data_IF_134725957261
#
_entry.id   IF_134725957261
#
_cell.length_a   1.000
_cell.length_b   1.000
_cell.length_c   1.000
_cell.angle_alpha   90.00
_cell.angle_beta   90.00
_cell.angle_gamma   90.00
#
_symmetry.space_group_name_H-M   'P 1'
#
loop_
_entity.id
_entity.type
_entity.pdbx_description
1 polymer ?
#
# COMPACT_ATOMS: atom_id res chain seq x y z
N UNK A 1 -14.85 12.21 8.62
CA UNK A 1 -13.74 11.37 8.93
C UNK A 1 -14.83 9.98 9.29
N UNK A 2 -14.80 8.93 8.23
CA UNK A 2 -15.59 8.00 8.54
C UNK A 2 -14.56 7.03 9.35
N UNK A 3 -14.99 6.41 10.58
CA UNK A 3 -14.37 4.93 11.42
C UNK A 3 -14.25 4.07 10.83
N UNK A 4 -13.35 4.23 9.92
CA UNK A 4 -13.12 2.86 9.26
C UNK A 4 -12.75 1.71 10.02
N UNK A 5 -13.61 0.50 10.11
CA UNK A 5 -13.30 -0.58 11.02
C UNK A 5 -12.78 -1.55 11.15
N UNK A 6 -11.14 -0.71 11.74
CA UNK A 6 -9.86 -1.00 11.44
C UNK A 6 -9.52 -2.86 11.69
N UNK A 7 -10.83 -3.42 12.35
CA UNK A 7 -10.29 -4.76 12.76
C UNK A 7 -11.00 -5.86 11.64
N UNK A 8 -11.57 -4.92 10.15
CA UNK A 8 -11.68 -5.74 9.53
C UNK A 8 -10.54 -5.61 8.37
N UNK A 9 -9.43 -5.48 8.50
CA UNK A 9 -8.25 -4.92 7.37
C UNK A 9 -7.37 -5.81 8.30
N UNK A 10 -6.54 -6.85 7.50
CA UNK A 10 -5.63 -6.97 7.32
C UNK A 10 -4.18 -6.70 6.51
N UNK A 11 -3.21 -6.46 6.92
CA UNK A 11 -1.75 -5.97 5.76
C UNK A 11 -1.47 -7.38 5.26
N UNK A 12 -0.79 -7.97 4.43
CA UNK A 12 -0.06 -9.46 4.75
C UNK A 12 1.42 -8.50 3.63
N UNK A 13 2.61 -9.03 4.06
CA UNK A 13 3.83 -8.29 2.80
C UNK A 13 3.95 -10.13 2.50
N UNK A 14 5.31 -10.13 1.61
CA UNK A 14 5.86 -11.19 1.23
C UNK A 14 4.99 -12.38 0.73
N UNK A 15 3.67 -11.63 0.40
CA UNK A 15 2.66 -12.46 -0.36
C UNK A 15 3.30 -12.72 -1.96
N UNK A 16 3.14 -13.80 -2.65
CA UNK A 16 3.41 -13.96 -4.38
C UNK A 16 1.93 -14.65 -4.92
N UNK A 17 1.61 -15.65 -4.21
CA UNK A 17 0.31 -16.49 -4.55
C UNK A 17 -0.79 -15.82 -3.66
N UNK A 18 -1.72 -15.14 -4.25
CA UNK A 18 -2.84 -14.34 -3.06
C UNK A 18 -3.88 -15.98 -3.05
N UNK A 19 -3.64 -16.89 -2.95
CA UNK A 19 -4.43 -17.59 -2.83
C UNK A 19 -4.21 -19.13 -1.89
N UNK A 20 -2.95 -19.01 -1.57
CA UNK A 20 -1.91 -19.90 -0.91
C UNK A 20 -1.39 -18.90 0.07
N UNK A 21 -0.56 -19.54 0.78
CA UNK A 21 0.57 -19.10 2.00
C UNK A 21 1.58 -19.19 1.59
N UNK A 22 2.85 -18.48 1.75
CA UNK A 22 3.70 -18.11 1.37
C UNK A 22 4.62 -18.51 2.67
N UNK A 23 5.97 -18.92 2.55
CA UNK A 23 6.91 -18.99 4.00
C UNK A 23 7.19 -17.79 4.62
N UNK A 24 7.52 -16.97 3.55
CA UNK A 24 8.07 -15.23 4.36
C UNK A 24 6.79 -14.77 4.30
N UNK A 25 5.60 -15.32 3.94
CA UNK A 25 4.52 -14.38 4.32
C UNK A 25 4.31 -13.41 6.14
N UNK A 26 3.92 -12.35 6.30
CA UNK A 26 4.00 -11.70 7.27
C UNK A 26 2.19 -10.98 7.42
N UNK A 27 1.31 -10.92 8.39
CA UNK A 27 -0.17 -10.78 8.47
C UNK A 27 -0.07 -9.58 9.63
N UNK A 28 -0.49 -8.45 9.45
CA UNK A 28 -1.09 -7.17 10.33
C UNK A 28 -1.97 -6.63 10.24
N UNK A 29 -2.44 -6.30 11.73
CA UNK A 29 -3.70 -5.72 12.19
C UNK A 29 -3.22 -4.05 11.94
N UNK A 30 -4.37 -3.58 11.65
CA UNK A 30 -4.44 -1.98 11.51
C UNK A 30 -4.41 -1.39 13.20
N UNK A 31 -3.61 -0.36 13.54
CA UNK A 31 -3.16 0.18 14.39
C UNK A 31 -4.23 1.42 14.61
N UNK A 32 -3.37 2.05 13.15
CA UNK A 32 -4.30 3.64 12.78
C UNK A 32 -4.25 3.59 11.02
N UNK A 33 -5.28 4.78 10.81
CA UNK A 33 -5.36 4.90 9.01
C UNK A 33 -5.11 6.55 8.99
N UNK A 34 -4.06 7.29 8.71
CA UNK A 34 -3.62 8.30 8.44
C UNK A 34 -4.28 8.91 7.24
N UNK A 35 -5.21 9.11 6.74
CA UNK A 35 -5.52 10.11 5.29
C UNK A 35 -5.46 11.56 5.06
N UNK A 36 -4.68 12.10 3.83
CA UNK A 36 -4.35 13.39 3.81
C UNK A 36 -5.27 13.96 4.63
N UNK A 37 -5.17 15.28 5.06
CA UNK A 37 -6.22 16.05 5.46
C UNK A 37 -7.36 16.51 4.39
N UNK A 38 -6.30 17.06 3.49
CA UNK A 38 -7.01 17.84 2.02
C UNK A 38 -7.24 16.81 0.90
N UNK A 39 -7.45 14.82 1.57
CA UNK A 39 -8.60 14.34 0.32
C UNK A 39 -9.34 14.80 0.16
N UNK A 40 -9.39 14.64 -1.41
CA UNK A 40 -10.70 15.07 -2.38
C UNK A 40 -11.43 16.59 -2.10
N UNK A 41 -10.00 17.42 -2.05
CA UNK A 41 -10.49 18.89 -1.60
C UNK A 41 -10.10 19.33 -2.76
N UNK A 42 -11.38 20.15 -3.57
CA UNK A 42 -10.75 21.21 -4.76
C UNK A 42 -10.55 19.93 -6.35
N UNK A 43 -11.32 18.93 -6.09
CA UNK A 43 -11.81 18.07 -7.14
C UNK A 43 -11.09 16.31 -6.79
N UNK A 44 -11.47 15.76 -7.96
CA UNK A 44 -11.12 14.63 -7.72
C UNK A 44 -10.02 13.64 -7.39
N UNK A 45 -10.03 12.92 -6.62
CA UNK A 45 -8.35 12.44 -6.33
C UNK A 45 -7.32 13.46 -5.86
N UNK A 46 -7.95 14.44 -5.54
CA UNK A 46 -6.66 15.58 -4.99
C UNK A 46 -6.45 14.80 -3.75
N UNK A 47 -5.05 14.69 -3.52
CA UNK A 47 -4.38 14.28 -2.76
C UNK A 47 -4.76 13.05 -1.79
N UNK A 48 -4.74 11.95 -2.96
CA UNK A 48 -5.10 10.95 -2.91
C UNK A 48 -3.99 9.41 -2.12
N UNK A 49 -3.74 9.82 -0.81
CA UNK A 49 -2.47 9.12 -0.25
C UNK A 49 -2.68 8.82 0.81
N UNK A 50 -2.82 8.26 1.71
CA UNK A 50 -3.05 7.42 3.24
C UNK A 50 -1.63 6.98 3.88
N UNK A 51 -1.45 6.91 4.75
CA UNK A 51 -0.58 6.40 5.62
C UNK A 51 -1.27 5.04 6.91
N UNK A 52 -1.08 3.69 6.50
CA UNK A 52 -1.32 2.71 7.35
C UNK A 52 -0.31 2.44 8.42
N UNK A 53 -0.71 2.56 9.66
CA UNK A 53 0.32 2.43 11.28
C UNK A 53 -0.15 0.76 11.32
N UNK A 54 0.87 -0.09 11.19
CA UNK A 54 0.63 -1.93 11.58
C UNK A 54 0.93 -1.74 13.09
N UNK A 55 -0.13 -2.69 13.54
CA UNK A 55 -0.23 -2.69 15.07
C UNK A 55 1.03 -3.70 14.95
N UNK A 56 2.28 -3.48 16.09
CA UNK A 56 3.11 -3.81 16.57
C UNK A 56 3.10 -5.86 17.18
N UNK A 57 3.81 -6.84 16.63
CA UNK A 57 3.58 -7.58 16.95
C UNK A 57 4.84 -8.01 18.20
N UNK A 58 4.64 -8.43 19.41
CA UNK A 58 5.89 -8.33 20.61
C UNK A 58 6.80 -7.09 20.48
N UNK A 59 6.25 -6.05 20.10
CA UNK A 59 7.16 -4.89 19.80
C UNK A 59 8.41 -4.94 18.59
N UNK A 60 7.87 -5.63 17.79
CA UNK A 60 8.27 -5.70 16.11
C UNK A 60 7.77 -5.45 15.19
N UNK A 61 7.91 -4.65 14.05
CA UNK A 61 7.43 -4.29 13.39
C UNK A 61 7.74 -5.61 11.91
N UNK A 62 7.49 -5.37 10.76
CA UNK A 62 7.76 -6.32 9.92
C UNK A 62 9.19 -5.97 9.90
N UNK A 63 9.52 -7.42 9.64
CA UNK A 63 10.91 -7.98 9.21
C UNK A 63 11.43 -7.85 7.78
N UNK A 64 12.37 -7.53 7.59
CA UNK A 64 12.93 -7.28 6.67
C UNK A 64 13.88 -8.87 6.04
N UNK A 65 13.79 -9.07 4.92
CA UNK A 65 14.48 -10.67 4.31
C UNK A 65 14.33 -10.88 2.37
N UNK A 66 14.43 -11.27 2.21
CA UNK A 66 14.56 -11.49 0.94
C UNK A 66 13.59 -11.11 -0.03
N UNK A 67 12.27 -11.60 0.24
CA UNK A 67 10.93 -11.46 0.12
C UNK A 67 10.53 -9.98 0.94
N UNK A 68 10.59 -9.53 1.20
CA UNK A 68 10.48 -7.90 2.02
C UNK A 68 11.49 -7.10 2.10
N UNK A 69 10.74 -5.92 1.36
CA UNK A 69 12.12 -5.07 1.34
C UNK A 69 11.28 -3.49 1.31
N UNK A 70 11.62 -2.25 1.95
CA UNK A 70 11.15 -1.06 1.90
C UNK A 70 11.24 -0.09 0.52
N UNK A 71 10.23 0.17 0.40
CA UNK A 71 10.88 1.57 -1.36
C UNK A 71 11.21 2.41 -0.71
N UNK A 72 12.27 3.41 -1.21
CA UNK A 72 12.61 4.13 -0.58
C UNK A 72 12.06 5.34 -1.42
N UNK A 73 11.38 6.23 -0.63
CA UNK A 73 10.36 7.62 -0.74
C UNK A 73 11.24 8.95 -2.05
N UNK A 74 11.44 9.24 -2.76
CA UNK A 74 11.63 9.98 -3.73
C UNK A 74 12.78 11.26 -2.64
N UNK A 75 13.47 12.09 -3.47
CA UNK A 75 13.72 13.64 -2.82
C UNK A 75 12.57 14.20 -3.44
N UNK A 76 12.61 15.25 -2.20
CA UNK A 76 11.83 17.11 -2.73
C UNK A 76 11.73 16.81 -3.69
N UNK A 77 13.55 17.07 -4.43
CA UNK A 77 13.71 17.65 -5.52
C UNK A 77 14.03 16.08 -6.93
N UNK A 78 13.42 15.62 -6.53
CA UNK A 78 13.22 14.32 -7.63
C UNK A 78 12.59 15.05 -8.75
N UNK A 79 13.03 14.93 -10.30
CA UNK A 79 12.73 15.28 -11.31
C UNK A 79 12.22 13.83 -12.44
N UNK A 80 10.81 13.83 -12.80
CA UNK A 80 10.83 12.43 -14.01
C UNK A 80 10.42 12.75 -14.86
N UNK A 81 11.11 12.71 -16.62
CA UNK A 81 11.15 13.20 -17.79
C UNK A 81 10.07 12.35 -18.00
N UNK A 82 9.72 12.89 -19.27
CA UNK A 82 8.57 11.81 -20.38
C UNK A 82 9.29 10.79 -21.37
N UNK A 83 9.02 9.84 -21.52
CA UNK A 83 9.79 8.37 -21.65
C UNK A 83 10.32 8.01 -20.79
N UNK A 84 10.43 8.31 -19.36
CA UNK A 84 11.22 6.86 -18.48
C UNK A 84 10.54 6.00 -18.34
N UNK A 85 11.12 4.66 -18.33
CA UNK A 85 10.77 3.83 -18.18
C UNK A 85 10.46 3.42 -16.25
N UNK A 86 8.79 3.19 -16.02
CA UNK A 86 8.19 2.60 -14.97
C UNK A 86 7.43 1.80 -15.03
N UNK A 87 7.94 0.97 -13.83
CA UNK A 87 7.35 -0.39 -13.29
C UNK A 87 6.02 -0.57 -12.74
N UNK A 88 4.80 -1.00 -12.94
CA UNK A 88 3.50 -0.88 -11.81
C UNK A 88 3.26 -2.74 -11.24
N UNK A 89 3.09 -3.03 -10.38
CA UNK A 89 2.90 -4.07 -10.02
C UNK A 89 1.48 -4.13 -9.50
N UNK A 90 0.57 -5.64 -9.36
CA UNK A 90 -0.17 -5.59 -8.62
C UNK A 90 -1.08 -6.89 -8.50
N UNK A 91 -1.96 -6.88 -7.83
CA UNK A 91 -3.16 -8.24 -7.55
C UNK A 91 -4.29 -8.21 -8.72
N UNK A 92 -4.34 -7.11 -9.11
CA UNK A 92 -5.63 -6.47 -10.01
C UNK A 92 -5.81 -7.48 -11.06
N UNK A 93 -7.60 -7.46 -11.71
CA UNK A 93 -7.45 -7.88 -12.43
C UNK A 93 -7.05 -7.63 -13.61
N UNK A 94 -6.50 -8.60 -14.80
CA UNK A 94 -5.38 -8.46 -15.81
C UNK A 94 -5.87 -7.31 -16.84
N UNK A 95 -6.55 -6.74 -16.58
CA UNK A 95 -7.63 -5.42 -17.90
C UNK A 95 -8.33 -6.18 -18.81
N UNK A 96 -9.54 -5.85 -18.13
CA UNK A 96 -10.33 -5.23 -19.23
C UNK A 96 -10.19 -3.36 -19.44
N UNK A 97 -9.77 -3.11 -20.33
CA UNK A 97 -9.76 -1.71 -21.01
C UNK A 97 -10.40 -0.79 -20.05
N UNK A 98 -9.44 0.01 -19.31
CA UNK A 98 -10.49 1.32 -19.01
C UNK A 98 -11.26 0.96 -16.91
N UNK A 99 -10.90 -0.27 -16.67
CA UNK A 99 -11.76 -0.84 -15.28
C UNK A 99 -10.24 -0.57 -14.35
N UNK A 100 -9.62 0.50 -13.97
CA UNK A 100 -9.18 0.79 -12.71
C UNK A 100 -9.61 0.64 -11.67
N UNK A 101 -10.40 -0.78 -11.01
CA UNK A 101 -10.79 -1.13 -9.86
C UNK A 101 -9.84 -0.95 -8.46
N UNK A 102 -10.14 -0.34 -7.54
CA UNK A 102 -9.46 0.22 -6.84
C UNK A 102 -8.72 -1.14 -5.42
N UNK A 103 -8.27 -0.62 -4.48
CA UNK A 103 -8.38 -1.57 -3.13
C UNK A 103 -9.00 -0.65 -2.29
#
# INVERSE_FOLDING_TARGET
MEDFPKGLYVLRVGDYNTEDSDVEEEQFTVERMHFHEEFGQGGHLNNDIALIRIKKKSNQGIRFGSHVQPICLPSPSTEYVAGMNCTIAGCGSPGQPGAGLGV
#
